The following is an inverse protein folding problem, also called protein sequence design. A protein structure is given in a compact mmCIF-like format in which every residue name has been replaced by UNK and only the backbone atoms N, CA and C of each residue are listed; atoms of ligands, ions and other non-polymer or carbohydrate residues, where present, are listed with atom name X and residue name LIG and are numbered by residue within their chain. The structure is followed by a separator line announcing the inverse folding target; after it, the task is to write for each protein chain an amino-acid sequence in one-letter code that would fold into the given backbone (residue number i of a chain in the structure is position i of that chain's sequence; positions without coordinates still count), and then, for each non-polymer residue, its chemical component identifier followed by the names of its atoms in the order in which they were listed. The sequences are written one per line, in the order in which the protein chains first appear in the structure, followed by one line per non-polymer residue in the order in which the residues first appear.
data_IF_038690704593
#
_entry.id   IF_038690704593
#
_cell.length_a   1.000
_cell.length_b   1.000
_cell.length_c   1.000
_cell.angle_alpha   90.00
_cell.angle_beta   90.00
_cell.angle_gamma   90.00
#
_symmetry.space_group_name_H-M   'P 1'
#
loop_
_entity.id
_entity.type
_entity.pdbx_description
1 polymer ?
#
# COMPACT_ATOMS: atom_id res chain seq x y z
N UNK A 1 9.51 4.57 -17.73
CA UNK A 1 9.58 5.43 -16.86
C UNK A 1 9.87 4.67 -15.07
N UNK A 2 10.78 5.21 -14.27
CA UNK A 2 10.38 4.77 -12.67
C UNK A 2 9.93 5.65 -12.12
N UNK A 3 9.00 4.92 -10.86
CA UNK A 3 8.13 6.25 -10.23
C UNK A 3 8.54 5.87 -8.97
N UNK A 4 9.41 6.87 -7.80
CA UNK A 4 9.34 6.42 -6.17
C UNK A 4 7.71 6.85 -5.69
N UNK A 5 6.68 6.11 -5.16
CA UNK A 5 5.97 6.36 -4.44
C UNK A 5 6.01 6.78 -2.89
N UNK A 6 5.79 7.31 -2.65
CA UNK A 6 5.71 7.75 -0.92
C UNK A 6 4.12 7.73 -0.43
N UNK A 7 3.84 7.13 0.67
CA UNK A 7 2.46 7.18 1.05
C UNK A 7 2.59 7.40 2.76
N UNK A 8 2.10 8.46 3.59
CA UNK A 8 1.99 9.10 4.86
C UNK A 8 0.58 9.52 5.41
N UNK A 9 -0.46 9.38 4.64
CA UNK A 9 -2.03 9.86 4.92
C UNK A 9 -2.09 9.66 6.43
N UNK A 10 -2.11 8.47 6.90
CA UNK A 10 -2.72 7.81 7.90
C UNK A 10 -1.50 7.23 9.02
N UNK A 11 -2.38 5.88 9.38
CA UNK A 11 -1.03 4.94 10.20
C UNK A 11 0.03 4.37 9.94
N UNK A 12 -0.18 4.44 8.36
CA UNK A 12 1.26 3.46 7.30
C UNK A 12 1.74 4.88 6.96
N UNK A 13 3.28 4.51 6.65
CA UNK A 13 4.12 4.91 5.91
C UNK A 13 4.76 3.46 4.91
N UNK A 14 4.31 4.10 3.82
CA UNK A 14 4.91 3.06 2.53
C UNK A 14 5.86 3.69 1.88
N UNK A 15 6.22 2.97 1.18
CA UNK A 15 7.38 3.65 -0.04
C UNK A 15 6.97 2.48 -1.13
N UNK A 16 7.55 2.62 -2.45
CA UNK A 16 6.94 1.54 -3.69
C UNK A 16 7.75 1.96 -4.92
N UNK A 17 8.57 1.94 -5.53
CA UNK A 17 9.14 1.84 -7.02
C UNK A 17 8.44 0.62 -7.99
N UNK A 18 7.71 1.94 -8.83
CA UNK A 18 7.33 1.62 -10.32
C UNK A 18 7.66 1.29 -11.54
N UNK A 19 7.84 0.43 -12.46
CA UNK A 19 8.43 0.64 -13.44
C UNK A 19 6.63 0.87 -14.02
N UNK A 20 7.16 2.23 -15.03
CA UNK A 20 5.61 2.62 -15.91
C UNK A 20 5.90 2.65 -17.28
N UNK A 21 5.00 1.94 -18.35
CA UNK A 21 5.79 1.52 -19.62
C UNK A 21 4.48 2.40 -20.63
N UNK A 22 4.94 2.14 -21.55
CA UNK A 22 3.54 2.59 -22.76
C UNK A 22 3.29 3.81 -22.45
N UNK A 23 2.27 4.33 -23.70
CA UNK A 23 1.75 5.83 -23.36
C UNK A 23 0.06 6.11 -22.62
N UNK A 24 -0.72 6.90 -22.93
CA UNK A 24 -1.68 7.50 -22.79
C UNK A 24 -2.58 6.73 -23.00
N UNK A 25 -3.01 5.72 -24.10
CA UNK A 25 -4.00 5.01 -24.20
C UNK A 25 -3.47 4.05 -23.86
N UNK A 26 -2.53 3.83 -23.42
CA UNK A 26 -2.01 2.28 -23.07
C UNK A 26 -1.12 2.25 -21.87
N UNK A 27 -0.82 2.41 -21.00
CA UNK A 27 -0.54 2.29 -20.04
C UNK A 27 -0.04 1.16 -18.87
N UNK A 28 1.20 0.76 -18.90
CA UNK A 28 1.19 -0.15 -18.20
C UNK A 28 2.72 0.05 -16.74
N UNK A 29 1.85 -0.71 -15.60
CA UNK A 29 1.99 -0.81 -14.23
C UNK A 29 3.07 -2.19 -13.60
N UNK A 30 4.32 -1.87 -13.31
CA UNK A 30 4.78 -3.05 -12.70
C UNK A 30 5.55 -2.39 -11.24
N UNK A 31 5.30 -3.29 -10.21
CA UNK A 31 5.72 -2.98 -8.79
C UNK A 31 6.70 -3.42 -9.00
N UNK A 32 8.13 -3.01 -8.50
CA UNK A 32 9.79 -3.22 -8.64
C UNK A 32 9.92 -3.74 -7.33
N UNK A 33 9.23 -3.15 -6.13
CA UNK A 33 9.48 -3.64 -5.09
C UNK A 33 8.87 -2.49 -4.03
N UNK A 34 8.50 -3.37 -2.72
CA UNK A 34 7.63 -1.91 -2.11
C UNK A 34 7.97 -2.47 -0.35
N UNK A 35 7.63 -1.30 0.82
CA UNK A 35 7.82 -1.59 1.72
C UNK A 35 6.71 -1.00 2.47
N UNK A 36 6.18 -1.24 3.89
CA UNK A 36 5.07 -1.06 4.87
C UNK A 36 5.15 -1.08 5.93
N UNK A 37 4.89 0.09 6.75
CA UNK A 37 5.08 -0.05 8.10
C UNK A 37 3.57 0.64 8.41
N UNK A 38 3.14 -0.59 8.95
CA UNK A 38 2.13 -0.25 9.94
C UNK A 38 2.83 0.38 11.13
N UNK A 39 1.48 1.41 11.31
CA UNK A 39 1.53 1.98 13.26
C UNK A 39 0.61 1.36 14.05
N UNK A 40 -0.04 0.14 13.43
CA UNK A 40 -1.58 0.59 13.65
C UNK A 40 -1.90 -0.22 15.31
N UNK A 41 -0.67 -1.07 15.37
CA UNK A 41 -0.34 -1.68 17.02
C UNK A 41 -0.18 -0.99 18.27
N UNK A 42 0.51 0.25 17.67
CA UNK A 42 0.38 1.73 18.54
C UNK A 42 -0.23 2.31 18.98
N UNK A 43 -1.45 2.89 17.43
CA UNK A 43 -2.60 3.18 17.48
C UNK A 43 -4.13 2.73 18.16
N UNK A 44 -3.79 1.35 18.27
CA UNK A 44 -5.01 0.69 18.50
C UNK A 44 -5.11 1.24 20.66
N UNK A 45 -3.56 1.50 21.30
CA UNK A 45 -3.76 1.50 22.48
C UNK A 45 -4.27 2.72 22.69
N UNK A 46 -4.38 3.97 22.35
CA UNK A 46 -5.06 4.92 22.09
C UNK A 46 -6.41 5.33 21.70
N UNK A 47 -7.16 3.66 21.60
CA UNK A 47 -8.51 4.09 20.64
C UNK A 47 -8.69 4.18 19.23
N UNK A 48 -7.50 4.30 18.08
CA UNK A 48 -7.68 4.17 16.96
C UNK A 48 -8.12 5.53 16.51
N UNK A 49 -7.94 5.78 15.04
CA UNK A 49 -8.01 6.74 14.48
C UNK A 49 -9.32 7.37 14.03
N UNK A 50 -10.19 6.19 14.37
CA UNK A 50 -12.04 6.55 14.15
C UNK A 50 -12.53 4.97 14.49
N UNK A 51 -13.66 5.25 15.69
CA UNK A 51 -14.22 3.85 16.17
C UNK A 51 -14.97 2.87 14.70
N UNK A 52 -14.04 2.41 14.19
CA UNK A 52 -14.41 1.23 12.98
C UNK A 52 -14.33 -0.17 13.45
N UNK A 53 -15.01 -0.88 12.98
CA UNK A 53 -14.70 -2.41 13.57
C UNK A 53 -13.82 -3.09 12.94
N UNK A 54 -12.99 -3.98 13.63
CA UNK A 54 -11.46 -4.63 13.51
C UNK A 54 -11.34 -4.86 11.81
N UNK A 55 -12.38 -5.52 11.08
CA UNK A 55 -12.36 -6.02 9.51
C UNK A 55 -11.86 -4.63 8.92
N UNK A 56 -12.47 -3.16 9.06
CA UNK A 56 -11.77 -2.28 7.96
C UNK A 56 -10.21 -1.94 8.17
N UNK A 57 -9.84 -1.96 8.89
CA UNK A 57 -8.35 -1.81 8.96
C UNK A 57 -6.99 -2.52 8.94
N UNK A 58 -7.49 -4.61 9.18
CA UNK A 58 -6.77 -5.50 8.31
C UNK A 58 -6.45 -5.36 7.10
N UNK A 59 -7.92 -5.08 6.39
CA UNK A 59 -8.13 -5.57 4.82
C UNK A 59 -7.03 -4.83 3.97
N UNK A 60 -7.15 -3.23 4.20
CA UNK A 60 -5.98 -1.98 3.96
C UNK A 60 -4.43 -2.71 3.92
N UNK A 61 -4.79 -3.13 5.04
CA UNK A 61 -2.93 -3.88 5.58
C UNK A 61 -2.86 -5.49 4.87
N UNK A 62 -3.73 -6.13 4.81
CA UNK A 62 -3.04 -7.63 4.00
C UNK A 62 -2.98 -7.40 2.40
N UNK A 63 -4.03 -6.86 1.97
CA UNK A 63 -4.08 -6.46 0.46
C UNK A 63 -2.48 -5.93 -0.38
N UNK A 64 -1.81 -5.49 0.71
CA UNK A 64 -0.71 -4.76 0.38
C UNK A 64 0.59 -5.70 0.27
N UNK A 65 -0.01 -6.93 1.26
CA UNK A 65 1.40 -7.95 1.63
C UNK A 65 1.21 -9.22 0.26
N UNK A 66 -0.09 -9.65 -0.13
CA UNK A 66 -0.57 -10.96 -0.79
C UNK A 66 -0.19 -10.20 -2.25
N UNK A 67 0.85 -11.15 -2.25
CA UNK A 67 1.69 -11.63 -3.88
C UNK A 67 0.09 -11.32 -5.14
N UNK A 68 0.33 -10.35 -5.76
CA UNK A 68 -0.02 -10.40 -7.32
C UNK A 68 1.16 -10.65 -7.79
N UNK A 69 0.99 -12.15 -7.96
CA UNK A 69 1.34 -13.06 -8.96
C UNK A 69 0.17 -13.27 -10.43
N UNK A 70 -0.15 -12.29 -11.14
CA UNK A 70 -0.40 -12.61 -12.38
C UNK A 70 0.57 -12.36 -13.09
N UNK A 71 0.95 -13.32 -13.54
CA UNK A 71 1.53 -13.48 -14.91
C UNK A 71 0.84 -14.99 -15.30
N UNK A 72 -0.52 -14.51 -15.96
CA UNK A 72 -0.92 -15.48 -17.27
C UNK A 72 -1.60 -14.38 -18.23
#
# INVERSE_FOLDING_TARGET
MRILAIETSCDETAIAILECRGDKNHAEFTVLGNALLSQIDIHQEYGGRRGLPRPCQTRACEESGAHLGIGA
#
